data_IF_354516443634
#
_entry.id   IF_354516443634
#
_cell.length_a   1.000
_cell.length_b   1.000
_cell.length_c   1.000
_cell.angle_alpha   90.00
_cell.angle_beta   90.00
_cell.angle_gamma   90.00
#
_symmetry.space_group_name_H-M   'P 1'
#
loop_
_entity.id
_entity.type
_entity.pdbx_description
1 polymer ?
#
# COMPACT_ATOMS: atom_id res chain seq x y z
N UNK A 1 60.54 -20.87 55.19
CA UNK A 1 59.25 -19.92 54.45
C UNK A 1 58.44 -19.73 53.27
N UNK A 2 57.17 -20.31 53.50
CA UNK A 2 56.32 -21.15 52.43
C UNK A 2 56.02 -20.05 51.57
N UNK A 3 55.85 -20.18 50.62
CA UNK A 3 55.11 -18.93 49.28
C UNK A 3 54.06 -19.92 48.72
N UNK A 4 52.74 -19.27 49.54
CA UNK A 4 51.77 -19.61 49.36
C UNK A 4 50.48 -18.91 48.02
N UNK A 5 50.82 -19.56 46.96
CA UNK A 5 50.44 -19.09 45.79
C UNK A 5 49.42 -19.86 45.90
N UNK A 6 48.05 -19.17 46.06
CA UNK A 6 46.76 -19.87 45.39
C UNK A 6 45.79 -18.87 44.86
N UNK A 7 46.31 -18.62 43.39
CA UNK A 7 45.47 -18.23 42.48
C UNK A 7 44.38 -19.24 41.98
N UNK A 8 43.25 -19.12 42.73
CA UNK A 8 41.70 -19.40 42.37
C UNK A 8 41.86 -19.15 40.60
N UNK A 9 41.35 -20.41 40.02
CA UNK A 9 41.14 -20.70 38.85
C UNK A 9 39.82 -19.77 38.73
N UNK A 10 39.96 -18.88 37.41
CA UNK A 10 38.48 -18.63 37.31
C UNK A 10 37.88 -19.26 36.39
N UNK A 11 36.72 -19.51 37.26
CA UNK A 11 35.65 -20.35 36.46
C UNK A 11 34.93 -19.72 35.29
N UNK A 12 34.95 -20.61 34.11
CA UNK A 12 34.17 -20.18 33.35
C UNK A 12 32.74 -20.37 33.81
N UNK A 13 32.13 -19.39 33.63
CA UNK A 13 30.60 -19.33 33.82
C UNK A 13 30.27 -19.77 32.36
N UNK A 14 29.15 -21.02 32.65
CA UNK A 14 28.58 -21.51 31.99
C UNK A 14 27.68 -20.59 31.12
N UNK A 15 27.14 -20.60 29.85
CA UNK A 15 26.58 -19.74 28.99
C UNK A 15 25.39 -19.83 29.37
N UNK A 16 24.68 -18.95 29.80
CA UNK A 16 23.24 -18.90 30.75
C UNK A 16 22.21 -19.74 29.94
N UNK A 17 21.36 -20.82 30.44
CA UNK A 17 20.74 -21.67 29.40
C UNK A 17 19.44 -20.75 29.34
N UNK A 18 18.62 -21.42 28.55
CA UNK A 18 17.38 -20.82 27.98
C UNK A 18 17.13 -20.38 28.73
N UNK A 19 16.03 -19.60 28.97
CA UNK A 19 14.60 -19.00 30.24
C UNK A 19 13.87 -20.18 29.90
N UNK A 20 13.37 -20.65 30.65
CA UNK A 20 12.02 -22.32 30.66
C UNK A 20 11.17 -21.21 30.57
N UNK A 21 10.19 -21.32 29.88
CA UNK A 21 8.87 -20.89 29.75
C UNK A 21 8.04 -21.81 29.61
N UNK A 22 7.15 -21.58 30.83
CA UNK A 22 5.71 -22.64 31.16
C UNK A 22 4.58 -22.39 29.41
N UNK A 23 4.32 -22.88 29.20
CA UNK A 23 3.49 -22.45 27.68
C UNK A 23 2.22 -23.01 28.90
N UNK A 24 1.07 -21.97 28.81
CA UNK A 24 -0.54 -22.41 29.42
C UNK A 24 -1.00 -22.98 27.81
N UNK A 25 -1.26 -24.30 28.44
CA UNK A 25 -1.98 -25.05 27.52
C UNK A 25 -3.50 -24.41 27.05
N UNK A 26 -4.03 -23.87 26.10
CA UNK A 26 -5.48 -23.18 25.58
C UNK A 26 -6.43 -24.34 25.15
N UNK A 27 -7.02 -25.08 25.96
CA UNK A 27 -8.51 -25.93 25.63
C UNK A 27 -8.71 -25.09 24.34
N UNK A 28 -9.47 -25.75 22.94
CA UNK A 28 -9.75 -24.80 22.16
C UNK A 28 -11.37 -24.80 22.89
N UNK A 29 -11.87 -24.22 21.94
CA UNK A 29 -13.49 -23.73 22.67
C UNK A 29 -13.82 -24.38 21.21
N UNK A 30 -15.28 -24.73 21.54
CA UNK A 30 -16.14 -25.81 20.28
C UNK A 30 -16.87 -24.81 19.17
N UNK A 31 -16.46 -24.96 18.02
CA UNK A 31 -17.01 -24.27 17.51
C UNK A 31 -17.84 -25.15 16.60
N UNK A 32 -19.16 -24.49 16.04
CA UNK A 32 -19.96 -25.25 15.62
C UNK A 32 -20.85 -24.11 14.48
N UNK A 33 -20.87 -24.86 12.74
CA UNK A 33 -21.68 -23.35 11.57
C UNK A 33 -22.72 -23.25 12.23
N UNK A 34 -23.08 -21.84 12.28
CA UNK A 34 -24.69 -21.46 12.82
C UNK A 34 -25.53 -22.04 11.30
N UNK A 35 -26.50 -22.48 11.59
CA UNK A 35 -27.62 -22.93 10.77
C UNK A 35 -28.34 -21.92 10.20
N UNK A 36 -28.27 -21.94 8.40
CA UNK A 36 -28.81 -20.57 7.95
C UNK A 36 -30.17 -20.95 7.25
N UNK A 37 -31.13 -19.84 7.34
CA UNK A 37 -32.12 -20.19 5.86
C UNK A 37 -32.10 -19.38 4.52
N UNK A 38 -32.41 -19.69 3.79
CA UNK A 38 -32.84 -19.00 3.05
C UNK A 38 -33.18 -17.51 2.68
N UNK A 39 -33.07 -16.66 2.48
CA UNK A 39 -33.33 -15.23 2.43
C UNK A 39 -34.19 -14.65 1.16
N UNK A 40 -34.65 -13.54 1.26
CA UNK A 40 -35.25 -12.62 0.18
C UNK A 40 -33.99 -13.02 -0.76
N UNK A 41 -34.13 -13.05 -2.93
CA UNK A 41 -33.51 -13.11 -3.69
C UNK A 41 -32.99 -11.34 -3.65
N UNK A 42 -31.55 -11.55 -4.10
CA UNK A 42 -31.23 -9.74 -4.33
C UNK A 42 -31.07 -10.07 -5.72
N UNK A 43 -31.50 -8.83 -6.13
CA UNK A 43 -31.53 -8.41 -7.84
C UNK A 43 -30.05 -7.70 -8.48
N UNK A 44 -29.42 -6.89 -7.50
CA UNK A 44 -28.21 -6.16 -7.49
C UNK A 44 -27.38 -5.96 -5.96
N UNK A 45 -26.07 -6.17 -6.14
CA UNK A 45 -25.19 -6.01 -5.43
C UNK A 45 -24.17 -4.40 -5.79
N UNK A 46 -23.72 -4.34 -4.69
CA UNK A 46 -22.02 -3.04 -4.76
C UNK A 46 -21.18 -3.66 -4.25
N UNK A 47 -20.51 -3.84 -5.22
CA UNK A 47 -18.99 -4.74 -4.74
C UNK A 47 -17.71 -3.86 -5.32
N UNK A 48 -16.58 -4.14 -4.95
CA UNK A 48 -15.08 -3.84 -5.65
C UNK A 48 -14.92 -4.59 -6.70
N UNK A 49 -15.23 -3.72 -8.18
CA UNK A 49 -14.40 -4.28 -9.67
C UNK A 49 -12.91 -3.89 -9.64
N UNK A 50 -12.33 -5.46 -10.12
CA UNK A 50 -10.60 -4.97 -10.14
C UNK A 50 -10.87 -4.39 -11.81
N UNK A 51 -10.09 -3.05 -11.64
CA UNK A 51 -10.06 -2.42 -12.59
C UNK A 51 -8.30 -2.74 -13.39
N UNK A 52 -7.81 -3.04 -12.63
CA UNK A 52 -6.50 -3.44 -12.67
C UNK A 52 -5.45 -3.97 -11.92
N UNK A 53 -4.70 -4.56 -12.21
CA UNK A 53 -3.63 -5.28 -11.29
C UNK A 53 -2.28 -5.07 -12.09
N UNK A 54 -1.26 -3.86 -11.80
CA UNK A 54 -0.17 -3.97 -12.41
C UNK A 54 0.87 -4.08 -11.63
N UNK A 55 2.06 -5.09 -12.06
CA UNK A 55 3.64 -5.24 -11.02
C UNK A 55 4.31 -3.71 -12.03
N UNK A 56 4.52 -2.98 -11.22
CA UNK A 56 5.34 -1.86 -11.42
C UNK A 56 6.49 -1.92 -10.71
N UNK A 57 7.42 -1.70 -11.68
CA UNK A 57 9.19 -1.65 -11.03
C UNK A 57 9.43 0.10 -11.17
N UNK A 58 10.15 0.45 -9.87
CA UNK A 58 10.80 1.29 -9.21
C UNK A 58 12.15 1.45 -9.42
N UNK A 59 12.92 2.12 -9.84
CA UNK A 59 14.84 2.21 -9.82
C UNK A 59 14.66 3.49 -8.59
N UNK A 60 15.32 3.24 -7.96
CA UNK A 60 15.86 4.10 -6.81
C UNK A 60 17.30 4.27 -6.61
N UNK A 61 17.58 4.89 -6.27
CA UNK A 61 19.13 5.10 -5.89
C UNK A 61 19.21 6.68 -4.58
N UNK A 62 19.36 5.65 -3.30
CA UNK A 62 20.09 6.34 -2.18
C UNK A 62 20.90 6.22 -1.41
N UNK A 63 21.74 7.36 -0.69
CA UNK A 63 22.72 7.11 0.02
C UNK A 63 21.88 7.67 1.90
N UNK A 64 22.44 6.59 2.18
CA UNK A 64 21.67 6.42 3.71
C UNK A 64 22.95 6.96 5.04
N UNK A 65 22.53 7.91 5.57
CA UNK A 65 23.59 8.08 6.85
C UNK A 65 23.39 7.26 8.26
N UNK A 66 24.48 6.61 8.33
CA UNK A 66 24.19 5.53 9.41
C UNK A 66 24.05 6.33 10.99
N UNK A 67 24.92 7.23 10.88
CA UNK A 67 25.19 8.64 12.11
C UNK A 67 26.17 7.91 13.03
N UNK A 68 26.72 6.43 12.91
CA UNK A 68 27.87 6.16 13.51
C UNK A 68 28.67 5.84 12.21
N UNK A 69 30.03 4.91 12.67
CA UNK A 69 30.85 4.60 11.99
C UNK A 69 30.65 3.13 12.45
N UNK A 70 29.97 2.14 11.16
CA UNK A 70 29.60 1.32 11.03
C UNK A 70 31.08 0.13 10.43
N UNK A 71 30.77 -1.35 11.30
CA UNK A 71 32.30 -2.76 10.72
C UNK A 71 31.26 -2.90 9.71
N UNK A 72 30.31 -3.52 9.77
CA UNK A 72 29.28 -4.08 9.40
C UNK A 72 28.01 -4.30 9.61
N UNK A 73 27.11 -4.69 8.25
CA UNK A 73 25.85 -4.59 8.35
C UNK A 73 25.07 -5.91 8.81
N UNK A 74 24.58 -6.36 10.02
CA UNK A 74 24.08 -7.52 9.83
C UNK A 74 22.40 -7.89 9.69
N UNK A 75 21.60 -6.72 9.87
CA UNK A 75 20.49 -7.62 8.92
C UNK A 75 19.44 -5.91 8.40
N UNK A 76 18.77 -6.21 7.65
CA UNK A 76 17.94 -4.89 6.90
C UNK A 76 16.62 -5.25 6.96
N UNK A 77 16.09 -5.10 7.30
CA UNK A 77 14.44 -5.39 7.43
C UNK A 77 13.79 -4.29 6.69
N UNK A 78 12.72 -4.47 5.92
CA UNK A 78 12.10 -3.87 5.03
C UNK A 78 10.79 -3.67 4.66
N UNK A 79 10.00 -2.61 4.99
CA UNK A 79 8.28 -2.38 4.59
C UNK A 79 8.05 -1.63 3.85
N UNK A 80 7.14 -2.04 2.67
CA UNK A 80 6.17 -1.09 1.96
C UNK A 80 5.18 -0.01 2.40
N UNK A 81 4.99 1.05 2.11
CA UNK A 81 3.74 1.71 2.80
C UNK A 81 3.22 2.62 1.30
N UNK A 82 1.93 2.13 1.28
CA UNK A 82 1.55 3.39 0.26
C UNK A 82 0.90 4.26 0.86
N UNK A 83 1.42 5.82 0.24
CA UNK A 83 0.32 6.84 0.82
C UNK A 83 -0.34 7.57 -0.05
N UNK A 84 -0.37 6.88 -1.50
CA UNK A 84 -1.33 7.26 -2.82
C UNK A 84 -1.26 5.79 -3.79
N UNK A 85 -2.78 6.11 -4.15
CA UNK A 85 -2.96 5.42 -5.32
C UNK A 85 -4.05 5.44 -5.97
N UNK A 86 -3.61 6.72 -7.04
CA UNK A 86 -4.60 7.54 -7.88
C UNK A 86 -5.11 7.12 -9.24
N UNK A 87 -5.62 6.77 -9.67
CA UNK A 87 -6.52 6.60 -11.31
C UNK A 87 -6.87 7.61 -11.83
N UNK A 88 -6.37 8.26 -12.95
CA UNK A 88 -6.25 9.87 -13.45
C UNK A 88 -7.02 9.03 -15.24
N UNK A 89 -7.82 9.22 -15.55
CA UNK A 89 -8.47 8.93 -16.80
C UNK A 89 -8.07 9.89 -18.04
N UNK A 90 -7.55 8.71 -19.36
CA UNK A 90 -7.50 9.84 -19.99
C UNK A 90 -8.28 9.37 -21.49
N UNK A 91 -8.60 10.51 -22.68
CA UNK A 91 -9.27 10.04 -23.62
C UNK A 91 -9.04 9.16 -24.44
N UNK A 92 -9.25 8.98 -25.23
CA UNK A 92 -10.97 8.81 -25.34
C UNK A 92 -12.12 8.12 -24.20
N UNK A 93 -13.14 9.53 -23.83
CA UNK A 93 -14.30 8.67 -23.41
C UNK A 93 -15.36 8.31 -24.19
N UNK A 94 -15.68 7.09 -23.85
CA UNK A 94 -16.90 6.87 -24.38
C UNK A 94 -18.24 6.45 -23.38
N UNK A 95 -19.76 7.06 -23.84
CA UNK A 95 -20.88 7.19 -23.09
C UNK A 95 -21.19 5.91 -23.03
N UNK A 96 -21.56 5.37 -21.82
CA UNK A 96 -22.17 4.32 -21.92
C UNK A 96 -23.75 4.60 -22.38
N UNK A 97 -24.21 3.79 -23.13
CA UNK A 97 -25.44 3.42 -23.79
C UNK A 97 -26.56 4.00 -22.98
N UNK A 98 -27.62 4.73 -23.68
CA UNK A 98 -28.89 4.85 -22.70
C UNK A 98 -28.24 5.64 -21.10
N UNK A 99 -27.38 6.26 -20.99
CA UNK A 99 -26.92 6.53 -19.68
C UNK A 99 -25.57 7.90 -20.04
N UNK A 100 -25.99 8.83 -18.58
CA UNK A 100 -25.18 9.89 -18.57
C UNK A 100 -23.74 9.58 -18.04
N UNK A 101 -23.02 8.42 -17.88
CA UNK A 101 -22.03 7.55 -17.63
C UNK A 101 -20.75 7.56 -18.67
N UNK A 102 -19.69 7.49 -18.59
CA UNK A 102 -18.28 7.16 -19.39
C UNK A 102 -17.55 5.55 -19.23
N UNK A 103 -17.12 5.75 -20.16
CA UNK A 103 -16.07 4.76 -19.74
C UNK A 103 -15.19 5.26 -20.54
N UNK A 104 -13.74 4.48 -19.82
CA UNK A 104 -12.49 5.12 -20.78
C UNK A 104 -11.52 3.63 -20.99
N UNK A 105 -11.09 3.56 -22.37
CA UNK A 105 -10.02 2.49 -22.28
C UNK A 105 -8.73 3.00 -22.05
N UNK A 106 -7.98 4.32 -21.57
CA UNK A 106 -6.87 4.65 -21.10
C UNK A 106 -6.70 5.67 -19.58
N UNK A 107 -6.00 5.17 -18.78
CA UNK A 107 -5.68 6.14 -17.91
C UNK A 107 -3.86 6.22 -17.37
N UNK A 108 -4.02 6.93 -16.37
CA UNK A 108 -2.41 7.23 -15.48
C UNK A 108 -2.79 6.81 -14.79
N UNK A 109 -2.18 5.52 -13.50
CA UNK A 109 -1.67 5.08 -12.43
C UNK A 109 -0.81 5.75 -11.50
N UNK A 110 -1.38 7.25 -10.67
CA UNK A 110 -0.27 7.41 -9.93
C UNK A 110 -0.21 6.88 -8.72
N UNK A 111 1.25 6.70 -8.32
CA UNK A 111 1.26 6.46 -7.17
C UNK A 111 2.88 6.62 -6.02
N UNK A 112 2.25 6.72 -5.09
CA UNK A 112 3.51 7.24 -3.79
C UNK A 112 3.12 6.61 -2.84
N UNK A 113 4.53 6.58 -1.85
CA UNK A 113 5.14 6.04 -0.94
C UNK A 113 6.10 5.83 -0.23
N UNK A 114 6.45 4.88 0.66
CA UNK A 114 7.69 4.86 1.19
C UNK A 114 7.81 3.70 1.65
N UNK A 115 9.45 3.10 1.58
CA UNK A 115 10.10 2.07 2.18
C UNK A 115 10.56 2.39 3.38
N UNK A 116 10.15 1.98 4.54
CA UNK A 116 10.95 1.78 6.07
C UNK A 116 11.58 0.68 6.02
N UNK A 117 12.63 0.98 6.18
CA UNK A 117 14.49 0.65 6.56
C UNK A 117 14.41 0.26 8.07
N UNK A 118 14.76 -1.22 8.38
CA UNK A 118 15.18 -0.60 9.53
C UNK A 118 16.81 -1.62 9.65
N UNK A 119 17.83 -1.12 9.63
CA UNK A 119 19.69 -1.28 9.65
C UNK A 119 20.26 -1.67 10.99
N UNK A 120 20.16 -2.87 11.25
CA UNK A 120 21.18 -3.32 12.17
C UNK A 120 22.62 -3.61 11.77
N UNK A 121 23.41 -2.77 12.68
CA UNK A 121 24.41 -2.96 12.13
C UNK A 121 25.70 -2.88 13.51
N UNK A 122 27.28 -3.65 13.20
CA UNK A 122 27.78 -3.03 14.21
C UNK A 122 28.43 -1.72 14.37
N UNK A 123 29.30 -0.94 15.43
CA UNK A 123 30.23 -0.30 15.45
C UNK A 123 31.26 -0.39 16.14
N UNK A 124 31.75 0.20 15.55
CA UNK A 124 33.62 0.26 15.45
C UNK A 124 33.60 0.40 17.54
N UNK A 125 33.99 -0.26 18.18
CA UNK A 125 34.00 0.04 19.76
C UNK A 125 35.24 0.80 19.72
N UNK A 126 34.79 2.10 21.29
CA UNK A 126 35.70 2.69 21.36
C UNK A 126 36.71 2.68 22.21
N UNK A 127 37.41 1.56 22.41
CA UNK A 127 38.57 1.02 22.95
C UNK A 127 39.30 0.35 21.82
N UNK A 128 40.82 0.83 21.68
CA UNK A 128 41.31 0.06 20.48
C UNK A 128 41.72 -1.53 21.51
N UNK A 129 41.64 -2.12 20.53
CA UNK A 129 41.83 -3.54 21.27
C UNK A 129 40.67 -4.70 22.02
N UNK A 130 39.47 -3.71 21.78
CA UNK A 130 38.24 -4.56 22.66
C UNK A 130 37.46 -5.71 21.40
N UNK A 131 37.45 -6.75 22.00
CA UNK A 131 37.13 -7.88 20.90
C UNK A 131 35.26 -7.86 20.82
N UNK A 132 34.74 -6.91 21.70
CA UNK A 132 33.29 -6.93 21.85
C UNK A 132 32.99 -5.28 20.87
N UNK A 133 31.59 -5.42 20.02
CA UNK A 133 30.81 -4.57 19.23
C UNK A 133 29.82 -4.49 19.76
N UNK A 134 29.57 -2.86 19.51
CA UNK A 134 27.98 -2.68 20.13
C UNK A 134 27.22 -2.64 18.88
N UNK A 135 25.69 -3.11 18.90
CA UNK A 135 24.82 -3.55 17.75
C UNK A 135 24.00 -1.97 18.20
N UNK A 136 23.77 -1.50 16.99
CA UNK A 136 23.18 -0.04 16.71
C UNK A 136 21.90 -0.68 15.85
N UNK A 137 21.06 0.20 15.62
CA UNK A 137 19.77 0.20 14.86
C UNK A 137 19.87 1.62 14.43
N UNK A 138 18.99 1.81 13.20
CA UNK A 138 19.04 2.69 12.27
C UNK A 138 17.47 2.76 11.19
N UNK A 139 16.68 3.39 12.14
CA UNK A 139 15.38 3.60 11.27
C UNK A 139 15.47 4.50 10.00
N UNK A 140 14.77 4.09 8.67
CA UNK A 140 14.67 5.37 7.47
C UNK A 140 13.91 4.96 6.64
N UNK A 141 13.30 6.02 6.39
CA UNK A 141 12.12 6.39 5.12
C UNK A 141 12.56 6.73 3.77
N UNK A 142 12.81 6.12 2.75
CA UNK A 142 12.83 6.18 1.18
C UNK A 142 11.69 6.38 0.73
N UNK A 143 11.44 7.52 0.13
CA UNK A 143 10.22 7.80 -0.44
C UNK A 143 9.89 7.68 -1.51
N UNK A 144 9.39 7.32 -2.35
CA UNK A 144 8.73 6.70 -3.94
C UNK A 144 7.54 7.73 -4.68
N UNK A 145 8.35 8.28 -5.57
CA UNK A 145 6.35 8.54 -6.36
C UNK A 145 7.02 8.36 -7.94
N UNK A 146 5.43 8.17 -8.17
CA UNK A 146 5.76 7.84 -9.86
C UNK A 146 4.39 7.63 -10.75
N UNK A 147 4.11 7.66 -11.69
CA UNK A 147 3.21 6.87 -12.19
C UNK A 147 3.50 5.91 -13.85
N UNK A 148 2.31 5.17 -13.74
CA UNK A 148 2.35 4.17 -14.59
C UNK A 148 0.87 4.57 -15.54
N UNK A 149 1.63 3.86 -16.66
CA UNK A 149 0.18 4.28 -18.00
C UNK A 149 -0.92 2.31 -17.87
N UNK A 150 -2.09 2.69 -18.25
CA UNK A 150 -2.75 1.62 -18.09
C UNK A 150 -3.87 2.19 -19.20
N UNK A 151 -3.84 0.82 -20.21
CA UNK A 151 -4.99 0.93 -21.43
C UNK A 151 -5.07 -0.58 -21.62
N UNK A 152 -6.42 -0.77 -21.71
CA UNK A 152 -7.24 -1.86 -22.68
C UNK A 152 -6.25 -2.74 -23.44
N UNK A 153 -5.68 -1.71 -24.32
CA UNK A 153 -4.90 -2.07 -26.18
C UNK A 153 -3.42 -3.15 -25.14
N UNK A 154 -3.20 -2.09 -24.35
CA UNK A 154 -2.02 -2.95 -23.43
C UNK A 154 -2.38 -4.28 -22.10
N UNK A 155 -3.80 -4.77 -22.60
CA UNK A 155 -4.16 -5.51 -21.39
C UNK A 155 -3.58 -5.33 -19.56
N UNK A 156 -3.63 -3.76 -19.51
CA UNK A 156 -3.66 -3.25 -18.48
C UNK A 156 -4.51 -3.09 -16.96
N UNK A 157 -5.09 -2.47 -18.19
CA UNK A 157 -6.65 -2.47 -17.88
C UNK A 157 -7.76 -3.53 -18.43
N UNK A 158 -8.31 -4.76 -17.18
CA UNK A 158 -8.71 -5.53 -17.34
C UNK A 158 -10.36 -5.50 -17.34
N UNK A 159 -11.18 -4.50 -16.44
CA UNK A 159 -11.97 -4.03 -16.42
C UNK A 159 -12.57 -2.32 -16.76
N UNK A 160 -13.18 -1.99 -17.35
CA UNK A 160 -13.39 -0.59 -17.78
C UNK A 160 -14.18 0.28 -16.77
N UNK A 161 -13.53 1.20 -15.93
CA UNK A 161 -13.70 2.15 -15.25
C UNK A 161 -14.99 3.03 -15.14
N UNK A 162 -15.98 3.40 -14.64
CA UNK A 162 -17.20 3.90 -14.96
C UNK A 162 -17.19 5.31 -14.62
N UNK A 163 -17.49 6.69 -14.94
CA UNK A 163 -17.61 7.72 -14.52
C UNK A 163 -18.55 8.69 -14.60
N UNK A 164 -19.31 9.30 -14.26
CA UNK A 164 -20.38 10.61 -14.18
C UNK A 164 -19.94 11.84 -14.43
N UNK A 165 -19.96 12.01 -15.54
CA UNK A 165 -19.80 13.47 -16.15
C UNK A 165 -20.50 14.60 -15.60
N UNK A 166 -20.25 15.89 -15.05
CA UNK A 166 -21.27 16.83 -14.85
C UNK A 166 -21.53 17.32 -16.24
N UNK A 167 -22.58 18.02 -15.97
CA UNK A 167 -23.45 18.32 -17.13
C UNK A 167 -23.91 19.42 -16.82
N UNK A 168 -23.76 21.18 -17.48
CA UNK A 168 -23.47 22.07 -17.34
C UNK A 168 -24.39 22.70 -18.50
N UNK A 169 -26.28 22.85 -18.61
CA UNK A 169 -26.46 23.24 -19.90
C UNK A 169 -27.41 24.79 -19.75
N UNK A 170 -27.14 25.91 -20.52
CA UNK A 170 -26.90 26.83 -20.61
C UNK A 170 -28.06 26.96 -22.10
N UNK A 171 -28.95 28.11 -21.52
CA UNK A 171 -29.74 28.74 -23.03
C UNK A 171 -29.47 30.15 -22.75
N UNK A 172 -29.40 31.05 -23.83
CA UNK A 172 -29.59 32.26 -23.90
C UNK A 172 -30.80 32.98 -24.47
N UNK A 173 -31.35 33.67 -24.34
CA UNK A 173 -32.89 33.78 -25.30
C UNK A 173 -32.64 35.17 -25.65
N UNK A 174 -33.01 35.55 -26.90
CA UNK A 174 -32.88 36.66 -27.37
C UNK A 174 -33.80 37.80 -27.13
N UNK A 175 -33.43 39.40 -27.29
CA UNK A 175 -34.34 40.26 -26.47
C UNK A 175 -35.13 40.69 -27.38
N UNK A 176 -36.54 40.67 -26.31
CA UNK A 176 -38.44 40.83 -26.42
C UNK A 176 -38.30 42.20 -27.20
N UNK A 177 -37.51 42.88 -27.37
CA UNK A 177 -37.23 44.44 -27.91
C UNK A 177 -36.73 44.44 -29.43
N UNK A 178 -35.99 43.93 -29.67
CA UNK A 178 -35.33 43.76 -30.62
C UNK A 178 -35.46 42.39 -31.30
N UNK A 179 -35.17 41.31 -30.91
CA UNK A 179 -35.09 40.01 -31.35
C UNK A 179 -33.41 39.91 -32.62
N UNK A 180 -32.64 40.91 -32.20
CA UNK A 180 -31.49 40.85 -32.74
C UNK A 180 -30.18 40.37 -32.17
N UNK A 181 -30.49 40.44 -30.46
CA UNK A 181 -29.26 40.45 -29.59
C UNK A 181 -29.79 39.79 -28.43
N UNK A 182 -28.67 39.24 -28.32
CA UNK A 182 -28.67 38.27 -26.39
C UNK A 182 -29.21 38.86 -25.64
N UNK A 183 -30.39 38.55 -25.20
CA UNK A 183 -30.84 39.04 -23.98
C UNK A 183 -29.64 38.76 -22.49
N UNK A 184 -29.09 39.59 -22.15
CA UNK A 184 -27.77 39.68 -21.13
C UNK A 184 -28.46 39.50 -19.90
N UNK A 185 -29.75 39.85 -19.37
CA UNK A 185 -30.98 39.18 -18.37
C UNK A 185 -31.49 38.21 -17.92
N UNK A 186 -31.39 37.50 -19.12
CA UNK A 186 -32.18 36.09 -19.18
C UNK A 186 -31.83 34.67 -19.76
N UNK A 187 -31.93 33.94 -18.42
CA UNK A 187 -30.84 33.03 -18.62
C UNK A 187 -31.95 31.40 -18.74
N UNK A 188 -31.92 30.35 -19.48
CA UNK A 188 -32.04 29.07 -18.43
C UNK A 188 -31.28 28.55 -17.81
N UNK A 189 -31.01 27.75 -16.75
CA UNK A 189 -29.53 27.12 -16.07
C UNK A 189 -29.87 25.85 -15.94
N UNK A 190 -29.43 24.87 -16.10
CA UNK A 190 -29.35 23.21 -15.60
C UNK A 190 -28.22 22.95 -15.69
N UNK A 191 -28.36 22.37 -14.39
CA UNK A 191 -26.54 21.90 -13.98
C UNK A 191 -26.99 20.55 -12.79
N UNK A 192 -26.63 19.14 -14.01
CA UNK A 192 -26.60 17.90 -13.58
C UNK A 192 -25.32 17.53 -12.80
N UNK A 193 -24.99 17.40 -11.41
CA UNK A 193 -23.96 17.31 -10.69
C UNK A 193 -23.94 15.68 -10.31
N UNK A 194 -22.87 15.02 -10.65
CA UNK A 194 -22.61 13.08 -10.37
C UNK A 194 -21.49 13.28 -9.31
N UNK A 195 -21.77 12.33 -8.29
CA UNK A 195 -21.14 12.12 -7.16
C UNK A 195 -20.37 10.83 -7.51
N UNK A 196 -18.93 10.93 -8.07
CA UNK A 196 -18.76 9.32 -8.02
C UNK A 196 -17.44 9.01 -6.91
N UNK A 197 -17.68 7.86 -6.80
CA UNK A 197 -16.74 6.81 -5.62
C UNK A 197 -15.19 7.07 -6.41
N UNK A 198 -14.62 7.39 -5.90
CA UNK A 198 -13.04 7.41 -6.47
C UNK A 198 -12.47 6.04 -6.44
N UNK A 199 -12.18 5.11 -7.68
CA UNK A 199 -11.51 4.25 -7.31
C UNK A 199 -10.45 4.43 -6.40
N UNK A 200 -9.84 3.12 -5.71
CA UNK A 200 -9.12 2.93 -4.67
C UNK A 200 -7.87 1.86 -4.88
N UNK A 201 -6.98 2.17 -4.11
CA UNK A 201 -5.86 1.33 -4.43
C UNK A 201 -5.57 0.01 -3.37
N UNK A 202 -5.00 -1.22 -3.20
CA UNK A 202 -4.52 -1.99 -2.22
C UNK A 202 -3.54 -2.40 -2.59
N UNK A 203 -2.55 -3.10 -1.65
CA UNK A 203 -0.81 -3.52 -2.04
C UNK A 203 -1.44 -4.77 -1.81
N UNK A 204 -1.06 -5.59 -3.25
CA UNK A 204 -0.78 -6.76 -3.36
C UNK A 204 0.82 -8.03 -2.68
N UNK A 205 1.57 -6.98 -3.38
CA UNK A 205 3.18 -7.43 -3.09
C UNK A 205 4.24 -6.92 -3.24
N UNK A 206 5.03 -6.57 -2.95
CA UNK A 206 6.35 -5.86 -2.34
C UNK A 206 7.45 -6.73 -2.73
N UNK A 207 8.63 -6.67 -3.89
CA UNK A 207 10.06 -7.38 -4.09
C UNK A 207 10.61 -6.15 -4.46
N UNK A 208 11.98 -6.49 -3.80
CA UNK A 208 13.04 -5.77 -3.22
C UNK A 208 14.59 -6.34 -3.83
N UNK A 209 15.04 -5.89 -4.93
CA UNK A 209 15.99 -6.42 -5.30
C UNK A 209 17.06 -4.90 -5.77
N UNK A 210 18.33 -5.41 -5.08
CA UNK A 210 18.65 -4.18 -4.02
C UNK A 210 20.88 -4.66 -4.58
N UNK A 211 21.32 -3.63 -4.64
CA UNK A 211 22.72 -3.59 -4.26
C UNK A 211 23.49 -2.36 -3.56
N UNK A 212 24.15 -2.73 -2.38
CA UNK A 212 24.33 -2.24 -0.97
C UNK A 212 25.81 -1.69 -1.41
N UNK A 213 26.27 -0.52 -1.25
CA UNK A 213 28.02 -0.37 -1.05
C UNK A 213 28.31 0.89 -0.94
N UNK A 214 29.26 0.94 0.90
CA UNK A 214 30.00 2.48 0.82
C UNK A 214 30.46 3.39 0.25
N UNK A 215 30.37 4.00 0.03
CA UNK A 215 30.99 5.26 -0.73
C UNK A 215 31.79 6.25 0.00
N UNK A 216 33.03 6.72 0.28
CA UNK A 216 34.11 5.66 0.14
C UNK A 216 34.06 4.26 0.31
N UNK A 217 34.50 3.66 -0.90
CA UNK A 217 34.90 1.83 -0.35
C UNK A 217 36.10 1.91 0.52
N UNK A 218 35.75 1.37 1.65
CA UNK A 218 36.31 0.81 3.28
C UNK A 218 37.45 0.12 2.49
N UNK A 219 38.52 0.12 3.55
CA UNK A 219 39.53 -0.95 3.46
C UNK A 219 39.10 -2.15 3.64
N UNK A 220 39.84 -3.31 3.42
CA UNK A 220 38.98 -4.37 4.26
C UNK A 220 38.63 -4.78 5.77
N UNK A 221 39.14 -3.77 6.54
CA UNK A 221 39.05 -4.21 7.94
C UNK A 221 38.65 -2.30 8.87
N UNK A 222 38.46 -1.89 7.49
CA UNK A 222 37.75 -0.19 7.70
C UNK A 222 36.05 -0.02 8.06
N UNK A 223 35.86 1.47 8.74
CA UNK A 223 34.58 1.37 8.88
C UNK A 223 33.58 2.51 7.88
N UNK A 224 32.85 2.58 7.76
CA UNK A 224 31.60 3.92 7.09
C UNK A 224 30.64 4.27 7.65
N UNK A 225 30.17 5.28 7.35
CA UNK A 225 29.38 5.99 7.43
C UNK A 225 27.92 6.27 7.07
N UNK A 226 28.06 6.06 5.86
CA UNK A 226 27.22 6.14 4.62
C UNK A 226 27.02 4.57 3.95
N UNK A 227 25.77 4.41 3.55
CA UNK A 227 25.41 3.30 3.06
C UNK A 227 24.58 3.83 1.48
N UNK A 228 25.05 4.06 0.26
CA UNK A 228 24.71 3.66 -1.15
C UNK A 228 23.83 2.43 -1.37
N UNK A 229 23.13 2.57 -1.92
CA UNK A 229 21.98 1.59 -2.22
C UNK A 229 21.40 2.16 -4.12
N UNK A 230 21.42 1.17 -4.49
CA UNK A 230 20.78 0.79 -5.82
C UNK A 230 19.28 0.25 -5.50
N UNK A 231 18.15 0.14 -5.49
CA UNK A 231 17.30 -0.75 -5.52
C UNK A 231 16.38 -0.73 -6.61
N UNK A 232 15.72 -1.21 -6.80
CA UNK A 232 14.51 -1.78 -7.41
C UNK A 232 13.10 -2.72 -6.98
N UNK A 233 12.67 -1.66 -6.50
CA UNK A 233 10.88 -2.18 -5.96
C UNK A 233 10.29 -2.81 -7.15
N UNK A 234 10.03 -4.15 -7.07
CA UNK A 234 8.65 -4.55 -7.62
C UNK A 234 7.33 -3.68 -7.17
N UNK A 235 6.44 -3.54 -7.24
CA UNK A 235 5.24 -3.14 -6.69
C UNK A 235 4.31 -3.43 -7.54
N UNK A 236 3.35 -4.68 -6.63
CA UNK A 236 1.87 -5.16 -7.66
C UNK A 236 0.95 -4.86 -6.45
N UNK A 237 0.22 -3.99 -7.61
CA UNK A 237 -1.00 -2.77 -6.52
C UNK A 237 -1.89 -3.55 -7.61
N UNK A 238 -3.57 -3.64 -6.86
CA UNK A 238 -4.88 -3.68 -7.38
C UNK A 238 -5.54 -2.53 -7.27
N UNK A 239 -6.01 -2.10 -8.07
CA UNK A 239 -6.74 -0.73 -8.87
C UNK A 239 -8.37 -1.29 -8.85
N UNK A 240 -9.51 -0.77 -7.77
CA UNK A 240 -10.03 -1.20 -7.57
C UNK A 240 -11.19 0.00 -7.97
N UNK A 241 -13.29 -0.72 -8.24
CA UNK A 241 -13.89 0.59 -8.31
C UNK A 241 -15.31 0.11 -7.83
N UNK A 242 -15.78 0.26 -6.95
CA UNK A 242 -16.82 0.07 -6.56
C UNK A 242 -17.84 0.37 -7.21
N UNK A 243 -19.01 -0.73 -7.68
CA UNK A 243 -19.73 -0.73 -9.10
C UNK A 243 -20.89 -1.72 -8.53
N UNK A 244 -22.15 -0.95 -8.73
CA UNK A 244 -23.47 -2.07 -8.92
C UNK A 244 -24.16 -2.66 -10.38
N UNK A 245 -23.17 -3.93 -9.46
CA UNK A 245 -24.22 -5.15 -10.97
C UNK A 245 -25.54 -6.10 -10.35
N UNK A 246 -26.04 -6.45 -11.49
CA UNK A 246 -27.21 -6.97 -11.53
C UNK A 246 -26.63 -8.37 -11.43
N UNK A 247 -27.57 -9.18 -10.43
CA UNK A 247 -26.89 -10.35 -10.23
C UNK A 247 -28.48 -11.13 -9.50
N UNK A 248 -28.78 -12.67 -9.95
CA UNK A 248 -29.67 -13.57 -9.53
C UNK A 248 -29.31 -14.08 -8.19
N UNK A 249 -29.05 -13.90 -6.88
CA UNK A 249 -28.43 -14.68 -5.57
C UNK A 249 -29.68 -14.75 -4.93
N UNK A 250 -29.68 -15.65 -3.93
CA UNK A 250 -30.45 -16.09 -2.42
C UNK A 250 -29.48 -15.38 -1.50
N UNK A 251 -30.33 -14.45 -0.56
CA UNK A 251 -29.15 -14.17 0.62
C UNK A 251 -29.36 -15.26 1.56
N UNK A 252 -28.44 -15.33 2.41
CA UNK A 252 -28.17 -16.41 3.10
C UNK A 252 -27.92 -15.83 4.66
N UNK A 253 -29.16 -16.21 5.64
CA UNK A 253 -29.20 -15.89 7.09
C UNK A 253 -29.52 -16.59 8.28
N UNK A 254 -28.93 -16.02 8.80
CA UNK A 254 -28.34 -17.14 10.33
C UNK A 254 -29.74 -17.39 10.79
N UNK A 255 -30.02 -18.46 10.83
CA UNK A 255 -31.31 -18.96 11.65
C UNK A 255 -30.96 -19.23 13.33
N UNK A 256 -31.72 -17.99 13.98
CA UNK A 256 -31.34 -18.01 15.60
C UNK A 256 -32.65 -18.20 16.22
N UNK A 257 -33.29 -19.64 16.84
CA UNK A 257 -34.20 -19.96 17.35
C UNK A 257 -34.82 -19.30 18.52
N UNK A 258 -34.38 -18.15 19.11
CA UNK A 258 -34.44 -17.49 20.36
C UNK A 258 -35.14 -16.39 20.37
N UNK A 259 -35.28 -15.26 18.79
CA UNK A 259 -36.15 -14.39 19.10
C UNK A 259 -37.39 -14.43 18.20
N UNK A 260 -38.87 -14.35 18.95
CA UNK A 260 -40.38 -14.03 18.91
C UNK A 260 -40.17 -12.31 18.11
N UNK A 261 -40.59 -11.94 17.35
CA UNK A 261 -40.72 -10.38 16.96
C UNK A 261 -41.73 -10.07 17.76
N UNK A 262 -41.52 -8.89 18.56
CA UNK A 262 -42.47 -7.95 18.92
C UNK A 262 -43.37 -7.77 17.89
N UNK A 263 -45.03 -8.34 18.52
CA UNK A 263 -45.97 -8.26 17.81
C UNK A 263 -46.75 -6.62 17.50
#
# INVERSE_FOLDING_TARGET
>A
MGCNDNIQANQAMDPPGPCSVTPTPLTPFTSANTATVAGPIVHRIKVPVVLAEPTIQIPLETTIALGAMATEIKRVKKNVFLDQVKIVPEAPFTRVDGTDFFTFQRAKLFIAGHIRKNIEFTTAGATVGACTVSLSDRVVDIPFTGFTELSVAAGTLINRPILGINETSESSFLSDTNNLNARLDKFFFNNLVKFNEQPFGELVAANFFELDFATPEPAAEGTFSTLTEKLVLELTVKVLQTQQLAVALTTVVPNLPGLTPPM
#
